data_IF_562886391369
#
_entry.id   IF_562886391369
#
_cell.length_a   1.000
_cell.length_b   1.000
_cell.length_c   1.000
_cell.angle_alpha   90.00
_cell.angle_beta   90.00
_cell.angle_gamma   90.00
#
_symmetry.space_group_name_H-M   'P 1'
#
loop_
_entity.id
_entity.type
_entity.pdbx_description
1 polymer ?
#
# COMPACT_ATOMS: atom_id res chain seq x y z
N UNK A 1 15.69 -5.53 -5.15
CA UNK A 1 14.43 -5.07 -5.45
C UNK A 1 13.78 -5.41 -6.47
N UNK A 2 12.42 -5.94 -6.29
CA UNK A 2 11.62 -7.16 -7.01
C UNK A 2 10.25 -6.30 -7.59
N UNK A 3 10.67 -5.81 -9.49
CA UNK A 3 9.48 -5.12 -9.99
C UNK A 3 8.32 -6.58 -9.77
N UNK A 4 7.10 -5.82 -9.27
CA UNK A 4 6.00 -6.32 -9.58
C UNK A 4 5.66 -6.80 -10.14
N UNK A 5 5.15 -8.66 -9.83
CA UNK A 5 4.96 -9.49 -10.92
C UNK A 5 3.61 -9.62 -11.32
N UNK A 6 2.82 -8.92 -11.05
CA UNK A 6 1.47 -8.19 -11.41
C UNK A 6 1.68 -7.99 -12.69
N UNK A 7 3.14 -7.13 -12.95
CA UNK A 7 3.08 -6.82 -14.05
C UNK A 7 2.88 -6.87 -15.62
N UNK A 8 2.18 -6.56 -16.62
CA UNK A 8 2.76 -7.43 -17.84
C UNK A 8 4.35 -7.38 -18.13
N UNK A 9 4.79 -8.49 -18.90
CA UNK A 9 6.08 -8.59 -19.08
C UNK A 9 6.81 -7.70 -19.83
N UNK A 10 5.95 -6.92 -20.90
CA UNK A 10 6.29 -6.00 -22.13
C UNK A 10 7.03 -4.74 -20.63
N UNK A 11 6.01 -4.15 -20.02
CA UNK A 11 6.36 -3.32 -19.27
C UNK A 11 7.66 -3.57 -17.64
N UNK A 12 7.60 -4.55 -17.80
CA UNK A 12 8.77 -5.51 -16.96
C UNK A 12 9.75 -5.14 -17.75
N UNK A 13 9.80 -5.20 -19.07
CA UNK A 13 11.10 -5.19 -19.68
C UNK A 13 11.35 -4.09 -20.33
N UNK A 14 10.38 -3.23 -19.98
CA UNK A 14 11.01 -1.71 -20.43
C UNK A 14 11.52 -1.27 -19.63
N UNK A 15 11.16 -1.18 -17.89
CA UNK A 15 11.90 -1.11 -16.99
C UNK A 15 13.00 -1.45 -16.68
N UNK A 16 13.23 -2.63 -16.96
CA UNK A 16 14.63 -3.50 -16.75
C UNK A 16 15.62 -2.92 -18.10
N UNK A 17 14.88 -2.83 -18.80
CA UNK A 17 16.32 -2.07 -20.06
C UNK A 17 16.03 -0.69 -20.50
N UNK A 18 15.35 0.41 -20.03
CA UNK A 18 14.58 1.54 -20.13
C UNK A 18 13.98 1.79 -22.04
N UNK A 19 14.05 0.52 -22.58
CA UNK A 19 13.34 0.64 -24.15
C UNK A 19 12.11 0.86 -24.10
N UNK A 20 11.01 1.66 -24.98
CA UNK A 20 10.05 1.55 -25.07
C UNK A 20 9.68 0.83 -25.82
N UNK A 21 9.93 -0.20 -26.38
CA UNK A 21 9.79 -1.02 -27.32
C UNK A 21 9.05 -2.35 -27.33
N UNK A 22 8.27 -1.63 -25.71
CA UNK A 22 7.28 -3.28 -25.31
C UNK A 22 5.82 -2.58 -25.35
N UNK A 23 5.58 -1.37 -25.49
CA UNK A 23 4.83 -0.62 -24.90
C UNK A 23 3.54 -0.92 -26.34
N UNK A 24 2.50 -1.45 -26.24
CA UNK A 24 1.58 -1.69 -27.07
C UNK A 24 1.03 -0.21 -27.21
N UNK A 25 0.84 1.05 -27.15
CA UNK A 25 0.00 1.85 -27.83
C UNK A 25 0.85 3.18 -26.57
N UNK A 26 0.33 4.59 -26.69
CA UNK A 26 0.58 5.67 -25.56
C UNK A 26 -0.26 5.61 -24.43
N UNK A 27 -1.28 4.94 -24.42
CA UNK A 27 -2.19 5.17 -23.05
C UNK A 27 -1.67 3.73 -22.14
N UNK A 28 -0.83 2.65 -22.94
CA UNK A 28 -0.32 1.57 -22.56
C UNK A 28 0.97 2.11 -21.87
N UNK A 29 2.05 2.99 -22.04
CA UNK A 29 2.84 3.92 -21.37
C UNK A 29 2.71 5.33 -20.61
N UNK A 30 1.77 5.86 -20.88
CA UNK A 30 1.24 6.70 -19.77
C UNK A 30 0.85 5.74 -18.20
N UNK A 31 0.22 4.36 -18.74
CA UNK A 31 -0.49 3.29 -17.87
C UNK A 31 1.00 2.91 -17.02
N UNK A 32 1.93 2.47 -17.62
CA UNK A 32 3.37 2.03 -17.06
C UNK A 32 4.10 3.69 -16.02
N UNK A 33 3.89 4.68 -16.72
CA UNK A 33 4.44 5.75 -15.91
C UNK A 33 3.85 5.87 -14.66
N UNK A 34 2.39 6.10 -14.83
CA UNK A 34 1.94 5.86 -13.58
C UNK A 34 1.90 5.14 -12.36
N UNK A 35 1.81 3.71 -12.98
CA UNK A 35 2.15 2.38 -12.09
C UNK A 35 3.42 2.59 -11.31
N UNK A 36 4.38 2.71 -11.98
CA UNK A 36 6.18 2.08 -12.00
C UNK A 36 6.32 3.44 -10.47
N UNK A 37 6.13 5.05 -11.16
CA UNK A 37 6.11 5.97 -10.09
C UNK A 37 5.89 5.51 -8.90
N UNK A 38 4.94 4.35 -8.23
CA UNK A 38 4.91 3.88 -6.87
C UNK A 38 5.58 2.97 -6.28
N UNK A 39 6.53 1.91 -7.19
CA UNK A 39 7.25 0.96 -7.00
C UNK A 39 8.39 0.88 -7.59
N UNK A 40 9.19 1.27 -7.99
CA UNK A 40 10.35 2.34 -8.75
C UNK A 40 10.89 2.22 -7.10
N UNK A 41 12.10 1.31 -7.19
CA UNK A 41 13.24 1.55 -6.55
C UNK A 41 14.08 3.08 -6.12
N UNK A 42 13.74 3.69 -4.83
CA UNK A 42 14.93 4.84 -5.30
C UNK A 42 16.49 4.47 -5.16
N UNK A 43 17.04 5.21 -5.96
CA UNK A 43 18.94 4.62 -6.35
C UNK A 43 18.72 3.75 -7.03
N UNK A 44 18.04 2.81 -7.96
CA UNK A 44 18.22 1.90 -8.34
C UNK A 44 18.52 2.04 -10.04
N UNK A 45 19.27 0.34 -10.50
CA UNK A 45 18.99 0.99 -11.87
C UNK A 45 17.58 0.95 -12.75
N UNK A 46 16.30 0.73 -12.05
CA UNK A 46 15.40 0.92 -12.87
C UNK A 46 14.69 2.22 -12.61
N UNK A 47 14.94 2.59 -11.43
CA UNK A 47 14.71 4.42 -10.83
C UNK A 47 15.35 5.30 -12.73
N UNK A 48 16.50 4.82 -12.92
CA UNK A 48 17.64 5.27 -13.74
C UNK A 48 17.12 5.02 -15.44
N UNK A 49 16.65 3.78 -15.43
CA UNK A 49 15.48 3.69 -16.79
C UNK A 49 14.25 4.34 -16.70
N UNK A 50 13.73 4.27 -15.78
CA UNK A 50 12.47 4.82 -15.78
C UNK A 50 12.27 6.54 -16.35
N UNK A 51 13.41 7.34 -15.03
CA UNK A 51 13.49 8.41 -15.49
C UNK A 51 14.44 8.56 -17.08
N UNK A 52 15.20 8.16 -17.35
CA UNK A 52 15.42 8.02 -18.88
C UNK A 52 14.16 7.71 -20.24
N UNK A 53 13.26 6.89 -19.72
CA UNK A 53 12.23 6.84 -20.41
C UNK A 53 11.09 7.83 -19.83
N UNK A 54 10.94 8.48 -18.90
CA UNK A 54 10.47 9.81 -18.81
C UNK A 54 10.87 11.17 -19.40
N UNK A 55 12.35 11.42 -19.30
CA UNK A 55 12.67 12.02 -20.12
C UNK A 55 12.95 12.39 -21.89
N UNK A 56 12.61 10.90 -22.00
CA UNK A 56 12.09 10.94 -24.08
C UNK A 56 10.88 10.71 -24.25
N UNK A 57 9.73 10.79 -23.30
CA UNK A 57 8.68 10.63 -23.44
C UNK A 57 7.93 11.51 -22.60
N UNK A 58 7.96 12.60 -22.32
CA UNK A 58 7.70 13.55 -21.50
C UNK A 58 6.03 14.13 -21.74
N UNK A 59 5.10 13.71 -22.97
CA UNK A 59 4.25 13.93 -23.16
C UNK A 59 2.98 12.47 -22.09
N UNK A 60 3.33 11.73 -22.17
CA UNK A 60 3.13 10.55 -22.16
C UNK A 60 2.90 10.19 -20.39
N UNK A 61 4.55 10.71 -20.35
CA UNK A 61 4.78 10.95 -18.40
C UNK A 61 4.20 12.22 -17.64
N UNK A 62 3.79 13.52 -18.37
CA UNK A 62 2.61 14.49 -18.09
C UNK A 62 1.61 13.98 -17.89
N UNK A 63 0.89 13.48 -18.93
CA UNK A 63 -0.22 12.44 -18.47
C UNK A 63 -0.69 11.63 -17.43
N UNK A 64 0.53 10.77 -16.98
CA UNK A 64 0.42 9.64 -16.10
C UNK A 64 0.58 10.81 -14.67
N UNK A 65 1.37 11.76 -14.31
CA UNK A 65 1.02 12.45 -13.31
C UNK A 65 0.12 13.36 -13.14
N UNK A 66 -1.22 13.94 -14.46
CA UNK A 66 -2.08 14.58 -14.46
C UNK A 66 -2.78 13.17 -13.75
N UNK A 67 -3.36 12.22 -14.43
CA UNK A 67 -3.90 11.00 -14.01
C UNK A 67 -3.74 10.66 -12.47
N UNK A 68 -2.37 10.43 -11.85
CA UNK A 68 -1.94 10.14 -10.77
C UNK A 68 -3.07 11.56 -9.98
N UNK A 69 -2.28 13.11 -9.85
CA UNK A 69 -3.10 13.73 -9.34
C UNK A 69 -4.38 13.59 -9.16
N UNK A 70 -5.16 13.41 -10.09
CA UNK A 70 -6.97 13.08 -10.66
C UNK A 70 -7.43 12.11 -9.32
N UNK A 71 -6.74 11.43 -9.07
CA UNK A 71 -7.20 9.95 -8.33
C UNK A 71 -6.57 10.51 -6.65
N UNK A 72 -5.86 11.38 -6.36
CA UNK A 72 -4.84 11.54 -5.37
C UNK A 72 -6.42 12.67 -5.05
N UNK A 73 -6.61 13.73 -5.61
CA UNK A 73 -7.71 14.44 -5.39
C UNK A 73 -8.97 13.93 -4.82
N UNK A 74 -9.69 12.67 -5.88
CA UNK A 74 -10.36 12.21 -5.71
C UNK A 74 -10.82 11.08 -4.32
N UNK A 75 -9.59 10.45 -3.83
CA UNK A 75 -9.38 9.99 -2.50
C UNK A 75 -9.54 11.18 -1.57
N UNK A 76 -8.68 11.97 -1.66
CA UNK A 76 -9.06 13.38 -0.61
C UNK A 76 -10.32 13.66 -0.63
N UNK A 77 -10.87 14.27 -1.14
CA UNK A 77 -12.23 14.45 -1.36
C UNK A 77 -13.21 13.24 -0.98
N UNK A 78 -13.18 12.18 -0.80
CA UNK A 78 -13.89 11.03 -0.44
C UNK A 78 -13.24 10.77 0.90
N UNK A 79 -12.01 10.97 1.47
CA UNK A 79 -11.94 11.25 2.59
C UNK A 79 -12.27 12.20 3.57
N UNK A 80 -12.43 13.47 3.16
CA UNK A 80 -12.84 14.72 3.55
C UNK A 80 -14.83 14.30 3.83
N UNK A 81 -15.26 13.63 2.44
CA UNK A 81 -16.38 13.62 2.54
C UNK A 81 -17.18 12.52 3.61
N UNK A 82 -16.06 11.87 4.34
CA UNK A 82 -16.42 10.70 5.00
C UNK A 82 -15.78 10.80 6.64
N UNK A 83 -15.07 12.00 6.72
CA UNK A 83 -14.65 12.90 8.32
C UNK A 83 -16.21 13.83 8.50
N UNK A 84 -16.49 14.37 7.31
CA UNK A 84 -17.79 15.34 7.53
C UNK A 84 -18.89 14.42 7.59
N UNK A 85 -19.08 13.19 7.19
CA UNK A 85 -20.08 12.44 7.32
C UNK A 85 -20.88 12.59 8.97
N UNK A 86 -21.94 12.61 9.12
CA UNK A 86 -22.02 12.62 10.54
C UNK A 86 -22.08 11.30 11.25
N UNK A 87 -21.29 10.82 12.48
CA UNK A 87 -21.65 9.87 12.72
C UNK A 87 -22.81 8.74 12.79
N UNK A 88 -23.05 8.29 11.83
CA UNK A 88 -24.65 7.26 11.69
C UNK A 88 -24.33 6.93 13.34
N UNK A 89 -25.98 7.97 13.97
CA UNK A 89 -25.98 7.09 15.62
C UNK A 89 -26.11 5.43 15.16
N UNK A 90 -24.54 4.35 15.83
CA UNK A 90 -24.87 3.21 16.24
C UNK A 90 -26.81 3.26 16.69
N UNK A 91 -27.13 2.10 16.07
CA UNK A 91 -27.87 1.76 16.44
C UNK A 91 -28.49 1.81 18.07
N UNK A 92 -29.47 2.89 18.58
CA UNK A 92 -29.79 3.13 19.89
C UNK A 92 -30.35 2.12 20.51
N UNK A 93 -29.24 1.25 21.64
CA UNK A 93 -29.53 0.12 22.10
C UNK A 93 -28.66 -1.23 22.10
N UNK A 94 -27.73 -0.88 21.12
CA UNK A 94 -27.14 -2.23 21.08
C UNK A 94 -25.18 -1.60 21.53
N UNK A 95 -24.98 -2.20 22.65
CA UNK A 95 -23.35 -2.00 23.12
C UNK A 95 -22.65 -2.50 21.92
N UNK A 96 -21.35 -1.34 21.52
CA UNK A 96 -20.70 -1.57 21.12
C UNK A 96 -19.83 -2.79 21.46
N UNK A 97 -19.90 -3.87 20.51
CA UNK A 97 -19.32 -5.38 21.59
C UNK A 97 -18.04 -5.53 20.77
N UNK A 98 -17.99 -4.99 19.69
CA UNK A 98 -16.50 -5.92 19.14
C UNK A 98 -15.28 -5.28 19.23
N UNK A 99 -15.49 -3.78 19.93
CA UNK A 99 -14.33 -3.26 20.60
C UNK A 99 -14.08 -4.02 21.88
N UNK A 100 -15.30 -4.00 22.67
CA UNK A 100 -14.92 -5.02 23.77
C UNK A 100 -14.52 -6.41 23.71
N UNK A 101 -15.09 -7.04 22.41
CA UNK A 101 -14.21 -8.50 22.50
C UNK A 101 -12.99 -8.36 22.00
N UNK A 102 -12.52 -7.81 21.39
CA UNK A 102 -11.13 -7.25 21.40
C UNK A 102 -10.01 -7.17 22.34
N UNK A 103 -10.86 -6.06 23.38
CA UNK A 103 -10.17 -6.00 24.46
C UNK A 103 -9.87 -7.08 25.63
N UNK A 104 -10.99 -7.54 25.49
CA UNK A 104 -11.53 -9.07 26.63
C UNK A 104 -10.65 -10.50 25.99
N UNK A 105 -10.05 -10.46 24.72
CA UNK A 105 -9.24 -11.19 24.10
C UNK A 105 -7.70 -10.91 24.26
N UNK A 106 -7.21 -9.67 24.15
CA UNK A 106 -6.05 -8.90 24.28
C UNK A 106 -5.44 -9.39 26.27
N UNK A 107 -6.92 -9.21 27.02
CA UNK A 107 -6.47 -9.37 28.35
C UNK A 107 -6.28 -10.92 28.66
N UNK A 108 -7.88 -11.77 28.24
CA UNK A 108 -6.86 -13.08 27.99
C UNK A 108 -5.18 -13.95 27.71
N UNK A 109 -5.07 -13.41 26.78
CA UNK A 109 -3.65 -13.58 26.20
C UNK A 109 -2.29 -12.65 27.28
N UNK A 110 -2.64 -11.71 27.69
CA UNK A 110 -1.92 -11.02 28.47
C UNK A 110 -2.22 -12.23 29.82
N UNK A 111 -3.13 -12.42 30.64
CA UNK A 111 -3.15 -13.07 31.76
C UNK A 111 -2.66 -14.92 31.23
N UNK A 112 -2.59 -15.25 30.32
CA UNK A 112 -2.27 -16.65 29.77
C UNK A 112 -0.49 -16.31 29.65
N UNK A 113 -0.05 -15.60 29.24
CA UNK A 113 0.86 -15.17 29.26
C UNK A 113 1.80 -14.79 30.50
N UNK A 114 0.65 -13.98 31.67
CA UNK A 114 1.57 -14.33 33.15
C UNK A 114 1.49 -15.04 33.62
N UNK A 115 0.58 -16.50 33.35
CA UNK A 115 0.26 -17.87 34.20
C UNK A 115 1.57 -18.62 33.87
N UNK A 116 1.76 -18.48 32.26
CA UNK A 116 2.92 -19.29 32.26
C UNK A 116 4.71 -19.14 32.39
N UNK A 117 4.36 -17.47 32.48
CA UNK A 117 5.96 -16.54 33.45
C UNK A 117 5.90 -17.26 35.00
N UNK A 118 4.79 -17.03 35.34
CA UNK A 118 4.62 -17.83 36.75
C UNK A 118 5.11 -19.18 37.02
N UNK A 119 4.27 -19.82 36.19
CA UNK A 119 4.47 -21.49 36.36
C UNK A 119 6.20 -21.47 36.09
N UNK A 120 6.83 -20.93 35.03
CA UNK A 120 8.07 -21.25 35.00
C UNK A 120 8.92 -20.49 36.26
N UNK A 121 8.46 -19.58 36.66
CA UNK A 121 9.73 -19.05 37.92
C UNK A 121 9.15 -20.03 38.87
N UNK A 122 7.72 -20.39 39.01
CA UNK A 122 7.93 -21.63 40.47
C UNK A 122 8.64 -22.77 40.26
N UNK A 123 8.88 -23.45 38.72
CA UNK A 123 9.09 -24.28 38.23
C UNK A 123 11.11 -24.39 38.22
N UNK A 124 11.64 -23.01 38.34
CA UNK A 124 12.40 -22.91 38.51
C UNK A 124 13.40 -22.83 40.43
N UNK A 125 12.19 -22.22 40.95
CA UNK A 125 12.48 -21.67 42.24
C UNK A 125 12.12 -23.48 42.91
N UNK A 126 11.42 -24.62 42.58
CA UNK A 126 11.52 -25.91 43.29
C UNK A 126 12.43 -26.57 42.89
N UNK A 127 13.58 -26.43 41.92
CA UNK A 127 14.97 -27.36 41.56
C UNK A 127 15.83 -26.38 43.01
#
# INVERSE_FOLDING_TARGET
MTIPSHFPDHWKTALATGAATGFRTAGDMVSFFYKARFVTALFSQEEKHYLDLADRHPEQYAAALAQARAEDRAKFETSEAMKRAPFDAAESGKPVTTISKAWDKAIAKTNEGFNDLAAGIYARRNK
#
